data_IF_503241687986
#
_entry.id   IF_503241687986
#
_cell.length_a   1.000
_cell.length_b   1.000
_cell.length_c   1.000
_cell.angle_alpha   90.00
_cell.angle_beta   90.00
_cell.angle_gamma   90.00
#
_symmetry.space_group_name_H-M   'P 1'
#
loop_
_entity.id
_entity.type
_entity.pdbx_description
1 polymer ?
#
# COMPACT_ATOMS: atom_id res chain seq x y z
N UNK A 1 -19.35 9.26 -55.82
CA UNK A 1 -20.14 8.08 -54.93
C UNK A 1 -19.29 7.54 -53.58
N UNK A 2 -19.95 7.44 -52.90
CA UNK A 2 -19.41 7.63 -51.06
C UNK A 2 -19.43 6.48 -50.58
N UNK A 3 -17.51 6.20 -50.21
CA UNK A 3 -17.74 5.13 -49.54
C UNK A 3 -17.17 5.46 -48.04
N UNK A 4 -18.06 5.21 -46.97
CA UNK A 4 -18.18 5.48 -45.73
C UNK A 4 -17.53 4.39 -45.05
N UNK A 5 -16.36 4.90 -44.28
CA UNK A 5 -15.40 4.12 -43.34
C UNK A 5 -16.43 3.60 -41.94
N UNK A 6 -16.36 2.56 -41.75
CA UNK A 6 -16.68 1.91 -40.78
C UNK A 6 -15.33 1.40 -39.86
N UNK A 7 -14.99 2.68 -38.77
CA UNK A 7 -14.31 2.20 -37.64
C UNK A 7 -15.13 1.52 -36.84
N UNK A 8 -14.30 0.10 -36.67
CA UNK A 8 -14.88 -0.56 -35.15
C UNK A 8 -14.06 -0.37 -34.33
N UNK A 9 -14.69 0.22 -33.28
CA UNK A 9 -14.25 0.84 -32.45
C UNK A 9 -14.46 -0.53 -30.90
N UNK A 10 -13.44 -1.23 -30.42
CA UNK A 10 -13.58 -2.15 -29.98
C UNK A 10 -12.98 -1.14 -28.64
N UNK A 11 -14.16 -1.86 -27.85
CA UNK A 11 -13.89 -1.01 -26.61
C UNK A 11 -13.14 -2.38 -25.42
N UNK A 12 -12.44 -2.02 -25.34
CA UNK A 12 -11.39 -3.16 -24.54
C UNK A 12 -11.40 -2.96 -22.87
N UNK A 13 -12.15 -3.53 -22.10
CA UNK A 13 -12.16 -3.35 -20.83
C UNK A 13 -11.00 -3.21 -20.23
N UNK A 14 -10.70 -1.61 -19.67
CA UNK A 14 -9.69 -1.67 -18.93
C UNK A 14 -9.15 -2.27 -17.54
N UNK A 15 -8.78 -3.38 -17.48
CA UNK A 15 -8.33 -4.13 -16.38
C UNK A 15 -7.47 -3.52 -15.83
N UNK A 16 -7.96 -3.19 -14.52
CA UNK A 16 -7.00 -2.35 -13.55
C UNK A 16 -5.99 -2.91 -13.43
N UNK A 17 -4.89 -2.27 -13.80
CA UNK A 17 -3.38 -3.01 -13.47
C UNK A 17 -3.15 -2.67 -11.95
N UNK A 18 -3.05 -3.73 -11.54
CA UNK A 18 -2.40 -3.36 -9.86
C UNK A 18 -1.58 -2.44 -9.96
N UNK A 19 -1.58 -1.05 -9.17
CA UNK A 19 -0.09 0.05 -9.07
C UNK A 19 0.35 -0.40 -8.63
N UNK A 20 1.65 -1.27 -9.29
CA UNK A 20 2.58 -1.36 -8.46
C UNK A 20 2.93 -0.47 -7.80
N UNK A 21 3.20 -0.03 -6.88
CA UNK A 21 4.15 1.24 -6.08
C UNK A 21 5.88 0.63 -5.99
N UNK A 22 6.62 1.61 -6.92
CA UNK A 22 8.18 1.21 -6.75
C UNK A 22 8.75 0.80 -5.41
N UNK A 23 9.20 -0.21 -5.45
CA UNK A 23 10.29 -0.54 -4.10
C UNK A 23 10.88 0.70 -3.93
N UNK A 24 10.69 1.13 -2.83
CA UNK A 24 11.24 2.03 -1.80
C UNK A 24 13.37 1.78 -2.14
N UNK A 25 13.82 2.47 -2.38
CA UNK A 25 15.19 2.99 -2.27
C UNK A 25 15.96 3.09 -0.92
N UNK A 26 15.24 3.94 0.14
CA UNK A 26 15.79 4.76 0.93
C UNK A 26 15.11 3.82 2.20
N UNK A 27 15.27 4.09 3.73
CA UNK A 27 13.83 3.70 4.95
C UNK A 27 13.25 4.48 4.94
N UNK A 28 13.82 5.63 4.59
CA UNK A 28 12.60 7.00 4.95
C UNK A 28 11.56 6.57 3.69
N UNK A 29 12.10 6.79 2.51
CA UNK A 29 11.06 6.16 1.47
C UNK A 29 9.91 5.25 1.85
N UNK A 30 10.54 4.31 2.24
CA UNK A 30 9.85 3.32 2.94
C UNK A 30 8.90 3.17 4.11
N UNK A 31 9.13 4.27 4.75
CA UNK A 31 8.29 4.89 5.84
C UNK A 31 7.26 5.28 5.24
N UNK A 32 7.55 6.26 4.34
CA UNK A 32 6.70 7.48 3.56
C UNK A 32 5.11 6.05 3.10
N UNK A 33 6.19 5.47 2.12
CA UNK A 33 5.39 4.77 1.55
C UNK A 33 3.93 3.76 2.33
N UNK A 34 4.42 3.12 3.30
CA UNK A 34 4.31 2.17 4.20
C UNK A 34 2.73 3.18 4.98
N UNK A 35 3.36 4.45 5.04
CA UNK A 35 2.08 4.86 5.87
C UNK A 35 1.09 5.35 4.98
N UNK A 36 1.17 6.00 3.92
CA UNK A 36 0.46 6.26 2.72
C UNK A 36 -0.27 4.94 2.64
N UNK A 37 0.01 3.47 2.35
CA UNK A 37 -0.39 2.87 1.89
C UNK A 37 -1.61 2.17 2.91
N UNK A 38 -1.08 2.59 4.61
CA UNK A 38 -2.33 2.23 5.64
C UNK A 38 -3.40 3.39 5.33
N UNK A 39 -3.11 4.24 4.80
CA UNK A 39 -4.06 5.52 5.01
C UNK A 39 -5.05 5.17 4.19
N UNK A 40 -4.68 3.92 2.68
CA UNK A 40 -5.88 3.51 1.59
C UNK A 40 -6.42 2.82 2.23
N UNK A 41 -5.60 1.60 3.42
CA UNK A 41 -6.29 0.43 3.93
C UNK A 41 -7.05 1.04 5.03
N UNK A 42 -6.85 1.71 5.72
CA UNK A 42 -7.51 2.07 6.94
C UNK A 42 -7.89 3.58 6.98
N UNK A 43 -9.11 3.96 5.83
CA UNK A 43 -9.92 4.98 5.59
C UNK A 43 -9.92 5.96 7.30
N UNK A 44 -10.32 5.12 7.98
CA UNK A 44 -10.35 5.76 9.45
C UNK A 44 -9.50 6.18 10.65
N UNK A 45 -8.46 5.58 9.62
CA UNK A 45 -7.21 6.23 10.61
C UNK A 45 -6.56 7.24 9.89
N UNK A 46 -7.00 7.43 8.26
CA UNK A 46 -6.76 8.58 7.78
C UNK A 46 -7.79 10.06 8.15
N UNK A 47 -8.44 10.04 8.73
CA UNK A 47 -9.12 11.01 9.59
C UNK A 47 -8.68 11.29 10.95
N UNK A 48 -8.40 9.80 11.67
CA UNK A 48 -7.47 10.48 13.23
C UNK A 48 -6.04 11.15 12.95
N UNK A 49 -5.20 10.75 11.51
CA UNK A 49 -4.25 11.20 11.47
C UNK A 49 -4.39 12.41 10.69
N UNK A 50 -5.34 13.13 10.74
CA UNK A 50 -5.89 14.53 10.24
C UNK A 50 -5.62 14.37 7.93
N UNK A 51 -5.95 13.37 7.76
CA UNK A 51 -6.09 13.24 6.35
C UNK A 51 -7.71 13.11 6.03
N UNK A 52 -7.62 14.16 5.27
CA UNK A 52 -9.46 13.90 4.86
C UNK A 52 -9.67 13.70 3.34
N UNK A 53 -8.61 13.00 2.34
CA UNK A 53 -8.52 12.52 1.57
C UNK A 53 -9.10 10.56 1.20
N UNK A 54 -10.07 10.72 2.40
CA UNK A 54 -10.04 9.62 2.21
C UNK A 54 -11.70 9.28 3.09
N UNK A 55 -12.39 10.85 3.45
CA UNK A 55 -13.22 10.97 4.49
C UNK A 55 -14.84 10.48 3.70
N UNK A 56 -14.79 9.81 2.68
CA UNK A 56 -15.88 8.99 2.09
C UNK A 56 -15.60 7.91 2.34
N UNK A 57 -15.23 7.34 2.27
CA UNK A 57 -14.25 5.74 2.62
C UNK A 57 -14.40 4.85 3.86
N UNK A 58 -14.93 3.60 3.74
CA UNK A 58 -14.30 2.92 4.98
C UNK A 58 -13.47 1.78 4.98
N UNK A 59 -12.88 1.19 5.85
CA UNK A 59 -12.43 -0.26 5.89
C UNK A 59 -13.27 -1.14 4.96
N UNK A 60 -12.50 -1.93 4.15
CA UNK A 60 -13.13 -2.86 3.46
C UNK A 60 -12.98 -3.94 4.63
N UNK A 61 -14.01 -4.34 5.13
CA UNK A 61 -14.21 -5.38 6.64
C UNK A 61 -14.77 -6.97 5.44
N UNK A 62 -14.53 -7.07 4.26
CA UNK A 62 -14.81 -8.74 3.81
C UNK A 62 -13.85 -9.18 3.80
N UNK A 63 -13.84 -10.47 3.55
CA UNK A 63 -12.79 -11.52 3.42
C UNK A 63 -11.85 -10.62 2.50
N UNK A 64 -12.00 -10.42 1.16
CA UNK A 64 -11.34 -9.56 0.47
C UNK A 64 -10.51 -9.10 0.70
N UNK A 65 -11.42 -8.24 1.33
CA UNK A 65 -10.80 -6.42 2.17
C UNK A 65 -8.91 -6.56 2.91
N UNK A 66 -9.54 -7.87 3.92
CA UNK A 66 -8.83 -8.42 5.06
C UNK A 66 -7.83 -9.38 4.10
N UNK A 67 -7.65 -9.86 3.31
CA UNK A 67 -6.69 -10.38 2.96
C UNK A 67 -6.04 -9.88 2.00
N UNK A 68 -6.62 -8.58 1.40
CA UNK A 68 -5.55 -7.80 0.86
C UNK A 68 -4.54 -7.12 1.73
N UNK A 69 -5.12 -6.46 2.78
CA UNK A 69 -4.68 -5.75 3.79
C UNK A 69 -3.80 -6.40 4.40
N UNK A 70 -3.84 -7.91 4.42
CA UNK A 70 -3.05 -8.98 4.96
C UNK A 70 -1.65 -8.93 4.01
N UNK A 71 -1.88 -8.71 2.53
CA UNK A 71 -1.21 -8.77 1.76
C UNK A 71 -0.33 -7.48 1.47
N UNK A 72 -0.66 -6.63 1.64
CA UNK A 72 -0.08 -5.37 2.06
C UNK A 72 0.91 -5.53 2.92
N UNK A 73 0.82 -5.91 4.07
CA UNK A 73 1.68 -6.23 5.42
C UNK A 73 2.54 -6.98 5.69
N UNK A 74 2.35 -8.34 4.58
CA UNK A 74 3.27 -9.24 4.49
C UNK A 74 4.28 -8.95 3.35
N UNK A 75 3.58 -7.95 2.35
CA UNK A 75 4.43 -7.32 1.61
C UNK A 75 5.65 -6.16 2.24
N UNK A 76 5.77 -5.22 2.98
CA UNK A 76 6.28 -4.60 3.74
C UNK A 76 6.89 -5.16 4.73
N UNK A 77 6.75 -5.89 5.72
CA UNK A 77 7.79 -6.98 6.55
C UNK A 77 8.89 -7.53 5.14
N UNK A 78 8.33 -8.12 4.42
CA UNK A 78 9.27 -8.53 3.07
C UNK A 78 10.48 -7.04 2.70
N UNK A 79 9.59 -6.43 2.13
CA UNK A 79 10.74 -5.06 1.94
C UNK A 79 11.35 -4.60 3.13
N UNK A 80 10.50 -4.73 4.26
CA UNK A 80 11.75 -4.05 5.36
C UNK A 80 12.83 -4.61 5.83
N UNK A 81 12.95 -6.19 5.54
CA UNK A 81 14.12 -7.16 6.10
C UNK A 81 15.41 -6.54 4.86
N UNK A 82 14.92 -6.38 4.03
CA UNK A 82 15.96 -5.95 2.82
C UNK A 82 16.99 -4.65 3.18
N UNK A 83 16.37 -3.80 3.94
CA UNK A 83 17.39 -3.08 4.78
C UNK A 83 18.42 -3.34 5.73
N UNK A 84 19.85 -2.97 5.41
CA UNK A 84 20.55 -3.55 6.35
C UNK A 84 20.79 -2.75 7.24
N UNK A 85 19.65 -3.52 8.76
CA UNK A 85 20.05 -2.65 10.15
C UNK A 85 21.01 -1.72 10.73
N UNK A 86 22.38 -2.96 10.37
CA UNK A 86 23.67 -1.97 10.96
C UNK A 86 24.05 -0.96 9.77
N UNK A 87 23.75 -0.48 8.46
CA UNK A 87 24.10 0.65 8.15
C UNK A 87 23.10 1.50 8.35
N UNK A 88 22.10 1.42 9.29
CA UNK A 88 21.37 2.58 9.38
C UNK A 88 21.99 3.07 10.69
N UNK A 89 21.49 4.75 11.00
CA UNK A 89 21.64 5.60 12.17
C UNK A 89 20.70 4.74 13.24
N UNK A 90 21.22 5.20 14.38
CA UNK A 90 20.35 4.79 15.40
C UNK A 90 19.17 5.26 15.43
N UNK A 91 18.44 6.20 14.84
CA UNK A 91 16.92 6.69 14.92
C UNK A 91 16.39 5.79 13.82
N UNK A 92 16.86 5.62 12.76
CA UNK A 92 16.50 4.65 11.31
C UNK A 92 16.22 3.24 12.15
N UNK A 93 16.81 2.73 12.86
CA UNK A 93 17.12 1.51 13.29
C UNK A 93 16.31 1.05 14.13
N UNK A 94 15.97 1.99 15.16
CA UNK A 94 14.88 1.63 16.29
C UNK A 94 13.32 2.06 15.10
N UNK A 95 13.11 2.72 14.61
CA UNK A 95 12.23 3.03 13.89
C UNK A 95 11.77 2.12 12.82
N UNK A 96 12.88 1.15 12.26
CA UNK A 96 12.79 -0.32 11.47
C UNK A 96 12.25 -1.45 12.41
N UNK A 97 13.00 -1.23 13.72
CA UNK A 97 12.40 -2.30 14.40
C UNK A 97 10.81 -2.15 14.89
N UNK A 98 10.61 -0.99 15.36
CA UNK A 98 9.05 -1.08 15.52
C UNK A 98 8.09 -1.36 14.73
N UNK A 99 8.35 -0.89 13.46
CA UNK A 99 7.41 -0.78 12.03
C UNK A 99 7.89 -2.67 12.14
N UNK A 100 8.85 -3.26 11.96
CA UNK A 100 9.01 -4.48 12.00
C UNK A 100 7.86 -4.92 13.26
N UNK A 101 8.17 -4.93 14.42
CA UNK A 101 6.84 -5.60 15.64
C UNK A 101 5.49 -5.23 15.50
N UNK A 102 5.49 -4.09 14.46
CA UNK A 102 4.15 -3.12 14.61
C UNK A 102 3.64 -4.41 13.39
N UNK A 103 3.93 -4.45 12.25
CA UNK A 103 3.92 -5.53 11.20
C UNK A 103 3.52 -6.84 11.85
N UNK A 104 4.49 -7.52 12.17
CA UNK A 104 4.37 -8.83 12.74
C UNK A 104 3.07 -8.77 14.07
N UNK A 105 2.88 -8.11 14.55
CA UNK A 105 1.69 -8.16 15.59
C UNK A 105 0.67 -7.96 14.95
N UNK A 106 0.26 -7.02 14.20
CA UNK A 106 -1.01 -6.48 13.14
C UNK A 106 -1.32 -8.40 12.23
N UNK A 107 -0.16 -8.64 11.81
CA UNK A 107 -0.25 -10.30 11.13
C UNK A 107 -0.74 -11.47 11.88
N UNK A 108 -0.28 -11.51 13.13
CA UNK A 108 -0.93 -12.20 14.17
C UNK A 108 -2.16 -12.21 14.83
N UNK A 109 -3.05 -10.76 14.63
CA UNK A 109 -4.14 -10.17 15.20
C UNK A 109 -5.33 -10.84 14.26
N UNK A 110 -5.18 -11.47 12.49
CA UNK A 110 -5.88 -11.51 11.53
C UNK A 110 -6.16 -13.12 11.63
#
# INVERSE_FOLDING_TARGET
>A
MSRTLAALVVCLPLAAQPQTTPRPTTISAFFAQTFEERLRDEPEFATTAGRHDYDDRWTDWSKTGRDLRRAHRMERLRQLSAFPLASLNPQERLSARLMEYTLKKQLEAE
#
